data_IF_514474607626
#
_entry.id   IF_514474607626
#
_cell.length_a   1.000
_cell.length_b   1.000
_cell.length_c   1.000
_cell.angle_alpha   90.00
_cell.angle_beta   90.00
_cell.angle_gamma   90.00
#
_symmetry.space_group_name_H-M   'P 1'
#
loop_
_entity.id
_entity.type
_entity.pdbx_description
1 polymer ?
#
# COMPACT_ATOMS: atom_id res chain seq x y z
N UNK A 1 -5.46 -3.33 -19.40
CA UNK A 1 -5.14 -3.24 -20.96
C UNK A 1 -4.16 -1.97 -21.15
N UNK A 2 -2.52 -2.01 -21.84
CA UNK A 2 -2.19 -0.56 -22.32
C UNK A 2 -2.83 -0.22 -22.97
N UNK A 3 -2.30 1.21 -22.86
CA UNK A 3 -2.77 1.74 -24.03
C UNK A 3 -1.56 2.95 -24.52
N UNK A 4 -0.80 1.91 -25.30
CA UNK A 4 0.50 2.31 -25.90
C UNK A 4 -0.11 3.32 -27.21
N UNK A 5 1.52 3.51 -28.02
CA UNK A 5 1.61 4.40 -29.27
C UNK A 5 1.23 3.39 -30.34
N UNK A 6 1.57 2.28 -30.40
CA UNK A 6 1.09 1.29 -31.12
C UNK A 6 -0.39 1.45 -31.18
N UNK A 7 -0.96 1.39 -29.88
CA UNK A 7 -2.40 1.14 -29.94
C UNK A 7 -3.19 2.10 -30.56
N UNK A 8 -2.80 3.04 -29.92
CA UNK A 8 -3.02 4.84 -30.53
C UNK A 8 -3.30 5.31 -32.08
N UNK A 9 -2.13 4.63 -32.70
CA UNK A 9 -1.71 4.59 -33.73
C UNK A 9 -2.64 3.53 -35.17
N UNK A 10 -3.14 2.46 -34.23
CA UNK A 10 -3.50 1.40 -35.23
C UNK A 10 -5.69 1.92 -34.99
N UNK A 11 -5.86 2.55 -34.04
CA UNK A 11 -7.07 3.09 -33.71
C UNK A 11 -7.52 4.31 -33.65
N UNK A 12 -7.22 5.07 -35.53
CA UNK A 12 -6.98 6.40 -35.13
C UNK A 12 -8.56 7.15 -35.02
N UNK A 13 -9.66 6.32 -34.79
CA UNK A 13 -10.64 6.87 -34.10
C UNK A 13 -11.07 7.60 -32.89
N UNK A 14 -9.72 6.96 -31.93
CA UNK A 14 -9.37 7.33 -30.80
C UNK A 14 -9.96 8.71 -30.27
N UNK A 15 -10.75 9.60 -29.48
CA UNK A 15 -11.22 10.89 -29.51
C UNK A 15 -11.00 11.04 -28.11
N UNK A 16 -11.08 9.70 -27.03
CA UNK A 16 -10.68 9.98 -25.31
C UNK A 16 -10.57 8.71 -24.64
N UNK A 17 -9.75 8.66 -23.69
CA UNK A 17 -8.97 7.40 -23.19
C UNK A 17 -9.75 8.00 -21.73
N UNK A 18 -10.57 7.00 -20.89
CA UNK A 18 -10.98 6.95 -20.40
C UNK A 18 -10.55 5.83 -18.64
N UNK A 19 -9.57 6.28 -18.18
CA UNK A 19 -8.85 5.15 -17.17
C UNK A 19 -9.82 4.94 -16.21
N UNK A 20 -10.66 4.18 -15.83
CA UNK A 20 -11.21 3.63 -14.69
C UNK A 20 -10.39 3.09 -13.39
N UNK A 21 -9.55 4.01 -13.26
CA UNK A 21 -8.53 3.90 -11.80
C UNK A 21 -7.77 5.21 -11.79
N UNK A 22 -7.39 5.16 -10.75
CA UNK A 22 -6.48 6.84 -10.15
C UNK A 22 -5.25 6.65 -10.59
N UNK A 23 -4.55 5.43 -11.17
CA UNK A 23 -3.19 5.36 -11.80
C UNK A 23 -3.72 5.07 -12.91
N UNK A 24 -2.61 6.06 -14.06
CA UNK A 24 -3.06 6.25 -15.60
C UNK A 24 -1.72 5.95 -16.34
N UNK A 25 -0.69 5.45 -15.69
CA UNK A 25 0.56 4.88 -16.09
C UNK A 25 0.61 3.67 -17.20
N UNK A 26 -0.36 3.30 -17.44
CA UNK A 26 -1.06 2.12 -18.37
C UNK A 26 -0.95 2.72 -19.70
N UNK A 27 -0.82 4.12 -20.01
CA UNK A 27 -1.46 4.95 -20.91
C UNK A 27 -0.50 5.74 -21.10
N UNK A 28 0.22 6.04 -22.40
CA UNK A 28 1.56 6.67 -23.16
C UNK A 28 0.71 8.14 -23.17
N UNK A 29 0.23 8.79 -22.21
CA UNK A 29 -0.47 10.06 -22.06
C UNK A 29 0.42 11.34 -22.40
N UNK A 30 1.87 11.14 -22.96
CA UNK A 30 2.89 12.43 -23.35
C UNK A 30 1.98 12.10 -25.49
N UNK A 31 2.34 10.85 -25.43
CA UNK A 31 1.75 10.56 -27.14
C UNK A 31 0.60 10.70 -27.48
N UNK A 32 -0.46 10.84 -26.25
CA UNK A 32 -1.98 10.76 -26.55
C UNK A 32 -2.32 12.53 -26.27
N UNK A 33 -1.69 13.35 -25.32
CA UNK A 33 -1.93 14.62 -25.56
C UNK A 33 -1.11 15.04 -27.07
N UNK A 34 0.49 14.63 -27.69
CA UNK A 34 0.89 15.06 -29.12
C UNK A 34 -0.32 14.76 -30.49
N UNK A 35 -1.19 13.80 -29.94
CA UNK A 35 -2.37 13.24 -31.16
C UNK A 35 -3.65 14.16 -30.66
N UNK A 36 -3.18 14.94 -29.42
CA UNK A 36 -4.91 16.00 -29.33
C UNK A 36 -5.94 15.04 -28.54
N UNK A 37 -5.73 13.55 -27.66
CA UNK A 37 -6.18 12.78 -27.39
C UNK A 37 -6.60 13.02 -25.83
N UNK A 38 -7.61 13.88 -25.34
CA UNK A 38 -7.71 13.40 -23.64
C UNK A 38 -7.66 12.53 -23.07
N UNK A 39 -7.05 12.42 -22.33
CA UNK A 39 -6.85 11.48 -21.01
C UNK A 39 -7.47 12.27 -19.93
N UNK A 40 -8.44 10.95 -18.83
CA UNK A 40 -9.46 11.27 -18.26
C UNK A 40 -9.21 9.86 -17.44
N UNK A 41 -8.90 10.16 -15.40
CA UNK A 41 -8.68 8.94 -14.64
C UNK A 41 -9.97 9.23 -13.23
N UNK A 42 -10.13 8.42 -12.55
CA UNK A 42 -10.85 8.46 -11.35
C UNK A 42 -10.07 8.56 -9.87
N UNK A 43 -9.77 9.99 -9.72
CA UNK A 43 -8.92 10.46 -8.74
C UNK A 43 -8.71 9.87 -7.22
N UNK A 44 -9.84 9.75 -7.19
CA UNK A 44 -10.38 9.50 -5.56
C UNK A 44 -11.14 8.19 -5.15
N UNK A 45 -11.80 7.36 -5.54
CA UNK A 45 -12.90 6.64 -5.53
C UNK A 45 -12.20 5.86 -4.37
N UNK A 46 -10.95 4.93 -4.45
CA UNK A 46 -10.49 4.50 -4.10
C UNK A 46 -9.92 4.52 -2.52
N UNK A 47 -9.76 6.13 -1.68
CA UNK A 47 -8.91 6.27 -1.05
C UNK A 47 -8.84 5.26 0.11
N UNK A 48 -10.32 5.45 0.89
CA UNK A 48 -10.47 4.68 2.32
C UNK A 48 -10.18 3.01 1.83
N UNK A 49 -10.91 2.78 0.54
CA UNK A 49 -11.32 0.88 0.77
C UNK A 49 -9.57 0.61 0.71
N UNK A 50 -8.04 1.19 0.16
CA UNK A 50 -7.04 0.86 -0.39
C UNK A 50 -6.73 0.99 1.41
N UNK A 51 -6.81 2.15 1.82
CA UNK A 51 -6.05 2.05 3.11
C UNK A 51 -6.70 1.02 3.96
N UNK A 52 -8.01 0.66 3.95
CA UNK A 52 -8.66 -0.39 4.93
C UNK A 52 -7.97 -1.93 4.47
N UNK A 53 -7.69 -1.93 3.29
CA UNK A 53 -7.79 -3.27 2.54
C UNK A 53 -5.95 -3.69 3.19
N UNK A 54 -4.86 -2.39 2.82
CA UNK A 54 -4.03 -2.87 3.10
C UNK A 54 -3.64 -2.69 4.67
N UNK A 55 -4.21 -2.18 5.71
CA UNK A 55 -4.53 -2.51 7.06
C UNK A 55 -4.97 -4.08 7.43
N UNK A 56 -5.74 -4.62 6.66
CA UNK A 56 -6.11 -5.83 6.50
C UNK A 56 -5.45 -6.99 6.23
N UNK A 57 -4.65 -6.57 5.01
CA UNK A 57 -3.90 -7.81 4.92
C UNK A 57 -2.48 -7.78 5.87
N UNK A 58 -2.36 -6.61 6.90
CA UNK A 58 -1.50 -6.84 7.88
C UNK A 58 -1.92 -7.30 8.68
N UNK A 59 -3.31 -7.40 9.46
CA UNK A 59 -4.18 -7.76 10.58
C UNK A 59 -3.86 -9.73 9.97
N UNK A 60 -4.18 -9.76 9.06
CA UNK A 60 -3.73 -11.45 8.26
C UNK A 60 -2.37 -11.93 8.73
N UNK A 61 -1.48 -11.39 7.94
CA UNK A 61 -0.35 -11.65 8.31
C UNK A 61 0.25 -11.71 9.74
N UNK A 62 -0.19 -10.78 10.78
CA UNK A 62 -0.10 -11.07 12.04
C UNK A 62 -0.91 -11.61 13.03
N UNK A 63 -1.98 -12.01 12.68
CA UNK A 63 -2.95 -12.67 13.32
C UNK A 63 -3.47 -14.46 12.90
N UNK A 64 -2.80 -14.18 11.74
CA UNK A 64 -3.48 -15.70 10.83
C UNK A 64 -5.11 -15.75 10.55
N UNK A 65 -5.69 -15.19 10.61
CA UNK A 65 -7.31 -15.11 10.70
C UNK A 65 -7.79 -16.18 9.67
N UNK A 66 -7.46 -16.26 8.95
CA UNK A 66 -8.14 -16.94 7.25
C UNK A 66 -7.89 -18.48 8.12
N UNK A 67 -6.19 -18.94 8.35
CA UNK A 67 -6.10 -19.79 8.59
C UNK A 67 -6.50 -20.44 9.87
N UNK A 68 -7.04 -19.83 11.03
CA UNK A 68 -8.03 -20.24 11.96
C UNK A 68 -9.06 -20.22 12.01
N UNK A 69 -10.11 -19.71 10.64
CA UNK A 69 -11.34 -20.04 10.64
C UNK A 69 -11.44 -21.35 9.95
N UNK A 70 -10.71 -21.56 9.22
CA UNK A 70 -10.23 -22.78 8.03
C UNK A 70 -10.02 -24.21 9.30
N UNK A 71 -9.43 -23.98 10.42
CA UNK A 71 -9.15 -25.18 10.95
C UNK A 71 -10.33 -25.05 12.25
N UNK A 72 -10.74 -23.71 12.60
CA UNK A 72 -12.43 -23.88 13.64
C UNK A 72 -13.11 -24.79 12.37
N UNK A 73 -13.27 -24.80 11.53
CA UNK A 73 -14.39 -25.19 10.74
C UNK A 73 -14.20 -27.13 10.04
N UNK A 74 -12.75 -27.02 10.44
CA UNK A 74 -12.46 -28.28 10.09
C UNK A 74 -12.55 -28.83 11.74
N UNK A 75 -13.39 -28.62 12.61
CA UNK A 75 -13.57 -29.10 14.15
C UNK A 75 -12.07 -29.36 14.62
N UNK A 76 -10.98 -28.35 14.54
CA UNK A 76 -10.13 -28.49 15.63
C UNK A 76 -10.25 -27.76 17.18
N UNK A 77 -10.99 -26.70 17.09
CA UNK A 77 -11.42 -25.99 18.25
C UNK A 77 -12.20 -27.65 19.25
N UNK A 78 -13.31 -27.92 18.43
CA UNK A 78 -14.16 -28.68 19.09
C UNK A 78 -13.26 -29.75 19.79
N UNK A 79 -12.41 -30.59 19.35
CA UNK A 79 -11.12 -31.47 19.51
C UNK A 79 -10.24 -31.44 20.46
N UNK A 80 -9.77 -29.91 20.77
CA UNK A 80 -8.91 -29.61 21.09
C UNK A 80 -8.78 -30.21 22.76
N UNK A 81 -8.03 -30.40 23.65
CA UNK A 81 -7.75 -30.98 25.36
C UNK A 81 -8.32 -29.48 25.85
N UNK A 82 -7.45 -28.38 25.27
CA UNK A 82 -7.24 -27.17 26.21
C UNK A 82 -8.05 -25.81 25.23
N UNK A 83 -8.80 -24.91 26.37
CA UNK A 83 -9.81 -24.10 25.86
C UNK A 83 -9.42 -23.03 24.86
N UNK A 84 -7.99 -23.36 24.22
CA UNK A 84 -7.46 -22.38 23.27
C UNK A 84 -6.14 -23.27 22.21
N UNK A 85 -6.16 -22.99 21.17
CA UNK A 85 -5.63 -23.43 20.52
C UNK A 85 -3.93 -22.09 19.82
N UNK A 86 -3.21 -22.23 19.28
CA UNK A 86 -2.31 -21.30 18.31
C UNK A 86 -0.95 -22.44 17.44
N UNK A 87 -0.97 -22.14 16.10
CA UNK A 87 -0.19 -23.08 15.35
C UNK A 87 1.00 -22.21 14.79
N UNK A 88 0.37 -20.53 14.86
CA UNK A 88 1.36 -19.99 14.69
C UNK A 88 1.97 -18.66 15.30
N UNK A 89 2.85 -18.29 15.81
CA UNK A 89 2.93 -17.10 16.43
C UNK A 89 2.07 -15.66 16.13
N UNK A 90 1.44 -15.24 16.86
CA UNK A 90 0.51 -13.63 16.68
C UNK A 90 1.17 -12.80 17.46
N UNK A 91 1.21 -11.69 16.33
CA UNK A 91 2.16 -10.34 16.72
C UNK A 91 1.22 -9.16 16.69
N UNK A 92 1.25 -8.57 18.07
CA UNK A 92 1.10 -7.52 18.47
C UNK A 92 1.24 -6.61 18.12
N UNK A 93 0.13 -5.75 17.28
CA UNK A 93 1.24 -4.24 16.59
C UNK A 93 0.84 -3.28 17.09
N UNK A 94 0.42 -3.07 18.86
CA UNK A 94 0.67 -2.24 19.75
C UNK A 94 2.21 -1.90 19.85
N UNK A 95 2.54 -0.34 20.01
CA UNK A 95 3.70 -0.04 20.03
C UNK A 95 4.96 -0.03 18.80
N UNK A 96 4.45 -0.72 17.85
CA UNK A 96 5.45 -1.46 16.91
C UNK A 96 4.82 0.26 15.83
N UNK A 97 6.44 0.05 14.56
CA UNK A 97 6.56 1.03 13.64
C UNK A 97 5.88 0.61 12.49
N UNK A 98 4.90 1.39 12.00
CA UNK A 98 4.77 1.55 10.72
C UNK A 98 5.30 2.65 9.66
N UNK A 99 5.88 2.12 8.52
CA UNK A 99 6.68 2.99 7.65
C UNK A 99 5.46 3.22 6.29
N UNK A 100 5.43 4.28 6.08
CA UNK A 100 4.71 4.59 5.01
C UNK A 100 5.06 5.22 3.81
N UNK A 101 5.74 4.90 2.84
CA UNK A 101 6.39 5.74 1.58
C UNK A 101 5.31 5.87 0.80
N UNK A 102 4.88 7.69 0.85
CA UNK A 102 4.31 8.11 0.18
C UNK A 102 2.95 8.47 1.08
N UNK A 103 2.70 9.31 1.83
CA UNK A 103 1.90 10.29 2.78
C UNK A 103 0.69 10.44 1.88
N UNK A 104 0.26 10.66 0.64
CA UNK A 104 -0.82 10.83 -0.28
C UNK A 104 -2.07 10.72 0.72
N UNK A 105 -3.49 10.83 0.10
CA UNK A 105 -4.63 10.40 0.25
C UNK A 105 -4.80 9.04 0.69
N UNK A 106 -4.61 8.06 0.17
CA UNK A 106 -4.38 6.70 0.50
C UNK A 106 -3.31 6.38 1.78
N UNK A 107 -2.48 6.63 1.78
CA UNK A 107 -1.35 6.72 3.26
C UNK A 107 -1.69 7.28 4.42
N UNK A 108 -2.47 8.49 4.08
CA UNK A 108 -3.29 9.32 5.61
C UNK A 108 -4.36 8.65 6.20
N UNK A 109 -5.15 7.48 4.72
CA UNK A 109 -5.65 6.81 5.55
C UNK A 109 -4.98 5.70 6.02
N UNK A 110 -4.61 4.96 5.44
CA UNK A 110 -4.05 3.85 6.35
C UNK A 110 -3.01 4.65 7.59
N UNK A 111 -2.82 6.14 7.77
CA UNK A 111 -1.95 6.41 8.88
C UNK A 111 -2.96 6.35 10.25
N UNK A 112 -3.90 7.14 10.23
CA UNK A 112 -5.08 7.09 10.76
C UNK A 112 -5.61 5.98 11.52
N UNK A 113 -5.40 4.80 10.44
CA UNK A 113 -5.99 3.21 10.90
C UNK A 113 -5.08 2.44 11.81
N UNK A 114 -3.84 3.15 11.52
CA UNK A 114 -2.55 2.48 12.03
C UNK A 114 -2.34 3.10 13.56
N UNK A 115 -2.84 4.24 13.68
CA UNK A 115 -2.90 5.38 14.85
C UNK A 115 -4.04 4.74 16.10
N UNK A 116 -4.60 4.32 15.11
CA UNK A 116 -6.15 3.61 16.32
C UNK A 116 -5.39 2.33 16.70
N UNK A 117 -4.78 1.75 16.05
CA UNK A 117 -4.11 0.56 16.34
C UNK A 117 -2.95 0.84 17.46
N UNK A 118 -2.50 2.00 17.98
CA UNK A 118 -1.48 2.32 18.80
C UNK A 118 -0.25 2.23 18.11
N UNK A 119 0.12 1.88 16.92
CA UNK A 119 1.38 1.64 15.85
C UNK A 119 2.13 3.30 16.34
N UNK A 120 3.38 3.22 16.26
CA UNK A 120 4.17 4.41 15.55
C UNK A 120 4.09 4.66 14.16
N UNK A 121 3.92 5.65 13.57
CA UNK A 121 3.89 6.18 12.30
C UNK A 121 4.36 7.09 11.71
N UNK A 122 5.79 6.45 11.20
CA UNK A 122 6.64 7.08 10.28
C UNK A 122 6.17 6.92 8.91
N UNK A 123 6.78 8.56 7.95
CA UNK A 123 6.38 8.71 6.87
C UNK A 123 7.47 8.97 6.05
N UNK A 124 7.80 9.02 4.89
CA UNK A 124 8.81 9.19 3.83
C UNK A 124 7.56 9.71 2.61
N UNK A 125 7.17 11.06 2.35
CA UNK A 125 6.79 11.64 1.49
C UNK A 125 7.57 12.91 0.65
N UNK A 126 7.52 12.91 -0.83
CA UNK A 126 8.20 14.33 -1.23
C UNK A 126 8.00 15.06 -1.07
N UNK A 127 6.35 15.72 -1.17
CA UNK A 127 5.61 16.52 -0.53
C UNK A 127 4.89 16.52 0.56
N UNK A 128 5.76 16.81 1.69
CA UNK A 128 4.87 16.99 3.15
C UNK A 128 3.86 17.87 3.30
N UNK A 129 2.95 17.56 3.87
CA UNK A 129 1.61 18.54 4.08
C UNK A 129 1.42 18.70 6.04
N UNK A 130 0.65 19.91 6.30
CA UNK A 130 0.70 19.80 7.47
C UNK A 130 -0.45 18.84 7.97
N UNK A 131 -1.52 18.49 7.29
CA UNK A 131 -2.39 17.44 7.49
C UNK A 131 -1.53 15.77 7.78
N UNK A 132 -0.65 15.67 6.79
CA UNK A 132 0.13 14.09 7.15
C UNK A 132 1.03 14.56 8.15
N UNK A 133 1.68 15.49 8.23
CA UNK A 133 2.39 15.78 10.17
C UNK A 133 1.71 15.23 11.53
N UNK A 134 -0.10 15.78 11.17
CA UNK A 134 -0.33 15.06 12.12
C UNK A 134 -0.75 14.06 12.58
N UNK A 135 -0.38 13.11 11.32
CA UNK A 135 -0.71 11.71 11.27
C UNK A 135 0.55 10.36 11.36
N UNK A 136 1.82 11.27 11.11
CA UNK A 136 3.01 10.58 10.86
C UNK A 136 4.12 11.42 11.80
N UNK A 137 5.14 11.13 11.89
CA UNK A 137 6.36 11.75 11.69
C UNK A 137 6.96 11.55 10.44
N UNK A 138 7.12 12.37 9.62
CA UNK A 138 8.34 12.69 8.79
C UNK A 138 9.87 12.16 8.71
N UNK A 139 10.28 11.83 8.05
CA UNK A 139 11.78 10.73 8.10
C UNK A 139 12.15 10.73 6.48
N UNK A 140 13.36 10.69 6.30
CA UNK A 140 14.46 10.06 5.24
C UNK A 140 13.90 8.71 4.89
N UNK A 141 14.21 8.11 3.80
CA UNK A 141 14.13 6.92 3.71
C UNK A 141 15.04 5.85 3.95
N UNK A 142 16.07 6.24 4.96
CA UNK A 142 17.56 5.25 5.22
C UNK A 142 16.71 5.51 7.00
N UNK A 143 15.89 5.91 7.54
CA UNK A 143 15.16 6.33 8.71
C UNK A 143 14.06 5.43 8.71
N UNK A 144 13.47 5.68 7.70
CA UNK A 144 12.17 5.26 7.31
C UNK A 144 12.45 3.18 7.32
N UNK A 145 13.47 2.71 6.42
CA UNK A 145 13.94 1.16 6.68
C UNK A 145 14.51 0.74 7.63
N UNK A 146 15.65 1.41 8.51
CA UNK A 146 15.89 1.04 9.40
C UNK A 146 15.11 1.27 10.98
N UNK A 147 13.79 2.23 11.35
CA UNK A 147 12.98 1.57 12.25
C UNK A 147 11.70 1.52 11.87
N UNK A 148 11.09 0.74 10.72
CA UNK A 148 9.83 0.26 10.32
C UNK A 148 9.68 -1.60 11.10
N UNK A 149 8.83 -1.69 11.03
CA UNK A 149 8.67 -3.09 11.17
C UNK A 149 7.15 -3.72 10.62
N UNK A 150 6.61 -2.93 9.64
CA UNK A 150 6.29 -2.94 8.67
C UNK A 150 6.22 -1.79 7.58
N UNK A 151 6.32 -1.91 6.51
CA UNK A 151 6.26 -0.84 5.56
C UNK A 151 5.17 -0.75 4.68
N UNK A 152 4.37 0.17 4.36
CA UNK A 152 3.12 0.71 3.06
C UNK A 152 3.71 1.16 2.07
N UNK A 153 3.77 0.98 0.96
CA UNK A 153 3.89 1.62 -0.01
C UNK A 153 2.91 1.95 -1.00
N UNK A 154 2.77 3.59 -0.66
CA UNK A 154 1.64 4.33 -1.32
C UNK A 154 2.09 5.50 -2.04
N UNK A 155 3.46 5.18 -2.76
CA UNK A 155 3.52 6.37 -3.40
C UNK A 155 3.25 5.82 -4.80
N UNK A 156 3.16 6.89 -5.83
CA UNK A 156 2.87 6.21 -7.53
C UNK A 156 3.99 6.04 -8.05
N UNK A 157 3.94 5.02 -9.31
CA UNK A 157 5.50 4.62 -10.10
C UNK A 157 5.60 5.56 -10.89
N UNK A 158 7.01 6.62 -10.49
CA UNK A 158 8.01 7.32 -10.95
C UNK A 158 8.98 6.41 -11.47
N UNK A 159 10.21 7.88 -12.20
CA UNK A 159 11.30 7.18 -11.86
C UNK A 159 11.93 6.82 -10.75
N UNK A 160 11.76 7.46 -10.43
CA UNK A 160 12.33 7.65 -8.92
C UNK A 160 11.64 6.76 -7.40
N UNK A 161 10.60 5.88 -8.13
CA UNK A 161 9.94 5.39 -7.18
C UNK A 161 10.27 3.74 -8.00
N UNK A 162 10.70 4.00 -8.83
CA UNK A 162 11.21 2.40 -9.76
C UNK A 162 11.67 1.62 -8.80
N UNK A 163 11.67 0.38 -8.56
CA UNK A 163 12.45 -0.30 -7.46
C UNK A 163 12.80 -0.29 -6.48
N UNK A 164 12.08 1.05 -5.77
CA UNK A 164 12.28 1.35 -4.67
C UNK A 164 12.54 0.60 -3.46
N UNK A 165 12.16 -0.82 -3.47
CA UNK A 165 12.37 -2.15 -2.37
C UNK A 165 13.34 -3.05 -3.69
N UNK A 166 14.71 -3.24 -2.98
CA UNK A 166 15.49 -3.88 -3.92
C UNK A 166 16.46 -4.21 -2.44
N UNK A 167 17.37 -5.04 -2.98
CA UNK A 167 18.24 -5.99 -2.03
C UNK A 167 19.22 -4.88 -1.20
N UNK A 168 19.69 -3.49 -1.54
CA UNK A 168 20.04 -2.70 -1.04
C UNK A 168 19.23 -1.86 0.03
N UNK A 169 18.43 -1.67 -0.14
CA UNK A 169 17.45 -1.27 0.84
C UNK A 169 16.26 -2.06 1.71
N UNK A 170 16.53 -3.28 0.97
CA UNK A 170 16.28 -4.37 2.13
C UNK A 170 17.13 -4.37 3.46
N UNK A 171 18.34 -4.62 2.60
CA UNK A 171 19.39 -4.78 4.16
C UNK A 171 19.81 -3.91 4.93
N UNK A 172 19.17 -2.42 4.93
CA UNK A 172 19.01 -1.68 6.07
C UNK A 172 17.57 -1.98 6.69
N UNK A 173 16.70 -2.78 6.49
CA UNK A 173 15.52 -2.98 6.87
C UNK A 173 15.70 -4.15 8.26
N UNK A 174 14.76 -4.18 9.27
CA UNK A 174 14.82 -5.00 10.09
C UNK A 174 14.73 -6.21 9.89
N UNK A 175 15.25 -7.21 10.64
CA UNK A 175 14.72 -8.31 10.72
C UNK A 175 13.50 -8.97 10.71
N UNK A 176 12.82 -9.55 10.19
CA UNK A 176 11.47 -9.84 9.55
C UNK A 176 10.23 -8.81 9.33
N UNK A 177 11.18 -7.60 8.58
CA UNK A 177 9.84 -7.15 8.18
C UNK A 177 9.05 -6.89 7.05
#
# INVERSE_FOLDING_TARGET
>A
TPVSRETMDRCPGIRLIAVMATGYNIVDYTYAREKGIPVVNVPSYGTQIVGQYAVSLLLEICSHIGYHSETVKAGKWEKNPDWCYWDHPMIELYGKTAGIVGLGRIGQATAKILNALNMKVIAYDAHQSPQGAELAEYVDLDTLWARSDVIFLHCPLFPETQGIINRDTIEKMKDGV
#
